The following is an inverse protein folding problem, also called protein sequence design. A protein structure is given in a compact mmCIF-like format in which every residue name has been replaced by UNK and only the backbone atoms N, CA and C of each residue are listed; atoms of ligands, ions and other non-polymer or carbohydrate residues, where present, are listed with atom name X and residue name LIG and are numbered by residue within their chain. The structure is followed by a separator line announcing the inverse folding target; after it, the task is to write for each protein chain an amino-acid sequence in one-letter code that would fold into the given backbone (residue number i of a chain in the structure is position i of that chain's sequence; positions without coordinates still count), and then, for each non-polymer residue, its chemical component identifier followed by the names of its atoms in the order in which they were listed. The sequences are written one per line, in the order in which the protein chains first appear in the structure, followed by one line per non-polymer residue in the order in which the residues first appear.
data_IF_230772413757
#
_entry.id   IF_230772413757
#
_cell.length_a   1.000
_cell.length_b   1.000
_cell.length_c   1.000
_cell.angle_alpha   90.00
_cell.angle_beta   90.00
_cell.angle_gamma   90.00
#
_symmetry.space_group_name_H-M   'P 1'
#
loop_
_entity.id
_entity.type
_entity.pdbx_description
1 polymer ?
#
# COMPACT_ATOMS: atom_id res chain seq x y z
N UNK A 1 -32.11 15.30 -27.27
CA UNK A 1 -32.54 15.29 -25.99
C UNK A 1 -33.40 14.23 -25.23
N UNK A 2 -32.60 13.64 -25.24
CA UNK A 2 -32.58 12.02 -24.59
C UNK A 2 -31.50 12.11 -23.09
N UNK A 3 -31.97 12.16 -22.34
CA UNK A 3 -31.20 12.06 -20.81
C UNK A 3 -31.37 10.28 -20.36
N UNK A 4 -29.77 9.88 -20.13
CA UNK A 4 -29.53 8.43 -20.40
C UNK A 4 -29.51 8.63 -18.57
N UNK A 5 -29.94 8.24 -17.64
CA UNK A 5 -29.65 8.03 -16.20
C UNK A 5 -29.06 7.05 -16.11
N UNK A 6 -27.87 7.20 -15.81
CA UNK A 6 -26.97 5.72 -15.06
C UNK A 6 -27.10 5.40 -13.75
N UNK A 7 -27.37 4.17 -13.45
CA UNK A 7 -27.86 3.74 -11.85
C UNK A 7 -26.46 3.33 -12.01
N UNK A 8 -25.55 3.89 -10.56
CA UNK A 8 -24.80 3.27 -9.98
C UNK A 8 -24.96 2.49 -8.78
N UNK A 9 -25.40 0.90 -9.03
CA UNK A 9 -25.78 -0.16 -8.11
C UNK A 9 -24.35 -0.33 -7.01
N UNK A 10 -24.66 0.38 -5.73
CA UNK A 10 -23.78 -0.25 -4.50
C UNK A 10 -24.04 -1.36 -4.61
N UNK A 11 -23.07 -2.67 -4.49
CA UNK A 11 -23.02 -3.88 -3.96
C UNK A 11 -22.75 -4.24 -2.64
N UNK A 12 -23.19 -4.30 -1.80
CA UNK A 12 -23.32 -4.05 -0.48
C UNK A 12 -22.90 -5.81 0.11
N UNK A 13 -21.66 -6.29 0.33
CA UNK A 13 -21.44 -7.73 0.78
C UNK A 13 -21.54 -7.78 1.78
N UNK A 14 -23.02 -8.59 2.30
CA UNK A 14 -22.86 -8.90 3.54
C UNK A 14 -22.29 -10.44 4.02
N UNK A 15 -21.28 -10.15 4.69
CA UNK A 15 -20.71 -10.96 5.19
C UNK A 15 -21.54 -11.94 6.58
N UNK A 16 -22.08 -12.97 6.05
CA UNK A 16 -22.51 -13.67 7.57
C UNK A 16 -21.68 -14.61 8.01
N UNK A 17 -21.34 -14.50 9.13
CA UNK A 17 -20.95 -15.04 10.18
C UNK A 17 -21.64 -16.09 11.00
N UNK A 18 -21.08 -17.89 10.82
CA UNK A 18 -22.07 -18.49 11.34
C UNK A 18 -21.48 -18.95 12.82
N UNK A 19 -21.68 -18.46 13.53
CA UNK A 19 -21.54 -19.23 15.14
C UNK A 19 -21.56 -20.80 15.06
N UNK A 20 -20.62 -21.56 15.27
CA UNK A 20 -21.02 -22.78 16.64
C UNK A 20 -20.45 -22.71 18.13
N UNK A 21 -21.35 -22.53 19.21
CA UNK A 21 -21.24 -22.86 20.25
C UNK A 21 -21.22 -24.74 20.11
N UNK A 22 -20.24 -25.11 21.47
CA UNK A 22 -20.49 -26.31 21.46
C UNK A 22 -20.34 -25.88 23.07
N UNK A 23 -20.87 -26.23 24.20
CA UNK A 23 -20.01 -26.48 25.69
C UNK A 23 -20.69 -27.77 25.78
N UNK A 24 -19.47 -28.07 26.60
CA UNK A 24 -20.21 -29.17 27.86
C UNK A 24 -19.14 -29.27 29.36
N UNK A 25 -19.81 -29.13 30.20
CA UNK A 25 -19.50 -28.76 31.74
C UNK A 25 -18.83 -30.44 32.18
N UNK A 26 -17.94 -30.11 33.53
CA UNK A 26 -18.30 -30.88 35.02
C UNK A 26 -16.94 -31.22 35.30
N UNK A 27 -16.87 -31.41 36.02
CA UNK A 27 -16.62 -31.14 37.53
C UNK A 27 -15.40 -31.45 38.52
N UNK A 28 -14.95 -30.73 39.67
CA UNK A 28 -14.65 -31.19 40.72
C UNK A 28 -12.88 -31.71 41.33
N UNK A 29 -12.58 -31.33 42.04
CA UNK A 29 -11.96 -32.37 42.90
C UNK A 29 -10.86 -31.21 43.45
N UNK A 30 -10.98 -31.30 44.64
CA UNK A 30 -10.68 -30.71 45.90
C UNK A 30 -9.16 -31.41 46.44
N UNK A 31 -8.39 -30.10 46.66
CA UNK A 31 -7.67 -30.53 48.43
C UNK A 31 -6.23 -30.63 48.11
N UNK A 32 -5.51 -29.49 48.72
CA UNK A 32 -4.49 -29.53 49.86
C UNK A 32 -2.70 -29.73 49.50
N UNK A 33 -2.49 -27.91 50.27
CA UNK A 33 -1.62 -28.20 51.25
C UNK A 33 -0.10 -29.03 51.08
N UNK A 34 0.84 -27.52 51.21
CA UNK A 34 2.40 -27.53 51.72
C UNK A 34 2.96 -26.43 51.29
N UNK A 35 3.24 -25.70 52.11
CA UNK A 35 4.40 -24.88 52.17
C UNK A 35 5.87 -25.46 52.38
N UNK A 36 6.44 -24.53 51.21
CA UNK A 36 7.62 -24.57 52.21
C UNK A 36 8.38 -23.13 51.16
N UNK A 37 8.89 -22.31 52.16
CA UNK A 37 9.82 -20.81 51.88
C UNK A 37 11.03 -21.29 51.63
N UNK A 38 11.78 -20.87 50.27
CA UNK A 38 13.32 -20.35 50.38
C UNK A 38 13.27 -19.70 48.93
N UNK A 39 13.68 -18.33 49.27
CA UNK A 39 14.07 -17.08 48.69
C UNK A 39 15.12 -17.52 47.47
N UNK A 40 15.21 -16.69 46.68
CA UNK A 40 16.70 -16.26 46.12
C UNK A 40 15.63 -15.61 44.76
N UNK A 41 16.21 -14.06 44.82
CA UNK A 41 16.41 -12.59 43.81
C UNK A 41 17.24 -13.23 42.12
N UNK A 42 16.51 -13.20 41.29
CA UNK A 42 16.75 -12.99 40.55
C UNK A 42 15.58 -11.73 39.92
N UNK A 43 15.51 -10.72 39.40
CA UNK A 43 15.47 -9.52 38.82
C UNK A 43 15.88 -9.78 37.31
N UNK A 44 15.39 -10.40 36.88
CA UNK A 44 15.25 -10.40 35.31
C UNK A 44 14.23 -9.90 34.99
N UNK A 45 14.53 -8.43 34.78
CA UNK A 45 13.39 -7.61 33.83
C UNK A 45 13.06 -8.34 32.32
N UNK A 46 12.34 -9.11 32.32
CA UNK A 46 12.23 -9.14 30.69
C UNK A 46 11.33 -7.76 30.60
N UNK A 47 11.97 -6.66 29.90
CA UNK A 47 11.18 -5.62 28.76
C UNK A 47 10.59 -6.65 28.18
N UNK A 48 9.17 -6.84 28.08
CA UNK A 48 8.30 -7.17 27.42
C UNK A 48 8.10 -5.81 26.67
N UNK A 49 9.26 -5.80 25.12
CA UNK A 49 9.20 -4.91 24.66
C UNK A 49 7.47 -4.65 23.97
N UNK A 50 6.82 -3.86 23.57
CA UNK A 50 5.46 -3.79 23.06
C UNK A 50 5.68 -4.30 21.73
N UNK A 51 4.78 -5.67 21.59
CA UNK A 51 4.82 -6.55 20.09
C UNK A 51 3.61 -5.80 19.22
N UNK A 52 4.48 -4.95 17.94
CA UNK A 52 3.49 -4.50 16.66
C UNK A 52 3.36 -4.79 15.72
N UNK A 53 2.86 -4.62 14.96
CA UNK A 53 2.56 -4.85 13.28
C UNK A 53 2.82 -4.00 12.26
N UNK A 54 3.18 -4.06 11.22
CA UNK A 54 3.55 -3.15 10.49
C UNK A 54 2.41 -3.64 8.81
N UNK A 55 1.52 -2.19 8.50
CA UNK A 55 0.73 -3.46 7.51
C UNK A 55 0.51 -1.99 6.26
N UNK A 56 0.06 -2.85 5.55
CA UNK A 56 -0.05 -2.00 3.95
C UNK A 56 -1.15 -2.43 3.37
N UNK A 57 -2.13 -1.39 2.83
CA UNK A 57 -3.21 -1.38 1.79
C UNK A 57 -3.29 -0.80 0.42
N UNK A 58 -3.31 -1.10 -0.16
CA UNK A 58 -3.22 -0.61 -1.78
C UNK A 58 -4.93 -0.54 -2.32
N UNK A 59 -5.13 0.60 -2.91
CA UNK A 59 -6.17 0.55 -3.52
C UNK A 59 -5.69 1.31 -4.96
N UNK A 60 -6.02 0.97 -6.04
CA UNK A 60 -5.72 1.14 -7.73
C UNK A 60 -7.28 1.36 -8.50
N UNK A 61 -7.50 2.50 -9.05
CA UNK A 61 -8.16 3.19 -9.94
C UNK A 61 -7.85 3.42 -11.23
N UNK A 62 -8.37 3.25 -12.15
CA UNK A 62 -8.41 4.09 -13.68
C UNK A 62 -9.28 4.46 -13.99
N UNK A 63 -10.06 4.68 -13.21
CA UNK A 63 -11.98 5.27 -13.57
C UNK A 63 -11.37 6.96 -13.70
N UNK A 64 -10.76 7.78 -13.61
CA UNK A 64 -10.26 9.10 -13.11
C UNK A 64 -9.79 9.42 -15.46
N UNK A 65 -9.50 7.78 -15.79
CA UNK A 65 -9.39 8.13 -17.24
C UNK A 65 -10.02 8.77 -18.12
N UNK A 66 -9.64 9.32 -19.34
CA UNK A 66 -10.53 10.07 -19.86
C UNK A 66 -10.14 10.14 -21.37
N UNK A 67 -10.37 10.98 -22.34
CA UNK A 67 -9.88 10.95 -23.82
C UNK A 67 -9.13 11.65 -23.50
N UNK A 68 -7.68 11.51 -24.10
CA UNK A 68 -6.59 11.73 -24.17
C UNK A 68 -6.01 11.94 -23.32
N UNK A 69 -6.26 10.86 -21.89
CA UNK A 69 -5.43 10.95 -20.33
C UNK A 69 -6.01 10.17 -20.24
N UNK A 70 -4.75 8.68 -19.93
CA UNK A 70 -4.70 7.75 -19.22
C UNK A 70 -3.90 8.48 -17.90
N UNK A 71 -4.90 7.80 -16.69
CA UNK A 71 -4.92 8.27 -15.23
C UNK A 71 -4.76 7.31 -14.63
N UNK A 72 -4.15 6.77 -13.83
CA UNK A 72 -3.99 5.81 -12.89
C UNK A 72 -3.98 6.14 -11.20
N UNK A 73 -4.66 6.26 -10.15
CA UNK A 73 -4.91 6.62 -9.01
C UNK A 73 -4.27 5.50 -8.31
N UNK A 74 -3.27 5.24 -7.42
CA UNK A 74 -3.02 4.05 -6.43
C UNK A 74 -2.80 5.16 -5.29
N UNK A 75 -4.03 4.67 -4.54
CA UNK A 75 -4.16 5.03 -2.88
C UNK A 75 -3.19 4.02 -2.30
N UNK A 76 -2.52 4.45 -1.26
CA UNK A 76 -1.43 3.59 -0.35
C UNK A 76 -1.98 3.80 0.93
N UNK A 77 -2.04 3.26 1.87
CA UNK A 77 -2.04 3.35 3.58
C UNK A 77 -1.39 2.67 3.96
N UNK A 78 -0.09 3.11 4.90
CA UNK A 78 0.73 2.29 5.93
C UNK A 78 0.45 2.24 7.26
N UNK A 79 0.15 1.91 8.16
CA UNK A 79 -0.31 1.38 9.71
C UNK A 79 0.91 0.43 10.46
N UNK A 80 1.06 1.13 11.47
CA UNK A 80 1.31 0.46 13.07
C UNK A 80 0.36 0.07 13.58
N UNK A 81 -0.01 -0.94 13.79
CA UNK A 81 -0.46 -1.60 15.04
C UNK A 81 -0.60 -2.41 16.34
N UNK A 82 -1.04 -1.58 17.15
CA UNK A 82 -0.57 -2.23 18.37
C UNK A 82 -1.47 -3.69 18.65
N UNK A 83 -1.24 -4.56 19.84
CA UNK A 83 -1.98 -6.00 20.27
C UNK A 83 -3.21 -6.14 20.07
N UNK A 84 -4.34 -5.33 20.25
CA UNK A 84 -4.90 -4.38 20.47
C UNK A 84 -5.56 -4.50 18.54
N UNK A 85 -4.84 -4.45 17.55
CA UNK A 85 -5.38 -3.85 16.42
C UNK A 85 -5.60 -2.46 16.43
N UNK A 86 -4.91 -1.61 17.01
CA UNK A 86 -5.68 0.09 17.06
C UNK A 86 -4.64 0.44 16.47
N UNK A 87 -4.25 1.49 15.42
CA UNK A 87 -3.79 1.99 14.89
C UNK A 87 -2.78 3.07 15.86
N UNK A 88 -1.38 2.64 15.92
CA UNK A 88 -0.98 3.91 16.71
C UNK A 88 0.19 4.76 15.59
N UNK A 89 0.05 4.58 14.39
CA UNK A 89 0.61 4.99 13.66
C UNK A 89 -0.08 4.93 11.66
N UNK A 90 -0.24 5.93 11.21
CA UNK A 90 -0.98 5.78 9.97
C UNK A 90 -0.27 6.81 9.51
N UNK A 91 0.34 6.67 8.11
CA UNK A 91 0.95 7.04 6.87
C UNK A 91 -0.33 7.13 5.31
N UNK A 92 -0.72 7.98 4.71
CA UNK A 92 -1.30 8.22 3.30
C UNK A 92 -0.27 8.29 2.23
N UNK A 93 -0.48 7.82 0.97
CA UNK A 93 0.38 8.62 -0.09
C UNK A 93 -0.71 8.24 -1.33
N UNK A 94 -0.58 9.20 -2.47
CA UNK A 94 -1.18 8.54 -3.35
C UNK A 94 -0.23 8.95 -4.88
N UNK A 95 -0.12 7.80 -5.34
CA UNK A 95 0.95 7.89 -6.85
C UNK A 95 -0.51 8.31 -8.00
N UNK A 96 -1.11 9.63 -8.17
CA UNK A 96 -1.64 10.14 -9.27
C UNK A 96 -0.88 10.03 -10.85
N UNK A 97 -0.64 8.77 -11.22
CA UNK A 97 -0.18 9.11 -12.58
C UNK A 97 -1.37 9.09 -13.83
N UNK A 98 -0.40 10.21 -14.73
CA UNK A 98 -1.09 10.71 -16.09
C UNK A 98 0.05 10.39 -17.34
N UNK A 99 -0.63 10.38 -17.79
CA UNK A 99 -0.08 10.07 -19.14
C UNK A 99 -0.99 10.67 -20.44
N UNK A 100 -0.32 11.51 -21.43
CA UNK A 100 -1.49 12.37 -22.20
C UNK A 100 -1.57 11.54 -23.60
N UNK A 101 -2.34 10.68 -23.98
CA UNK A 101 -2.34 9.82 -24.67
C UNK A 101 -3.61 10.72 -25.91
N UNK A 102 -3.34 11.32 -26.39
CA UNK A 102 -4.44 12.52 -27.48
C UNK A 102 -3.86 12.06 -28.96
N UNK A 103 -4.83 11.78 -29.75
CA UNK A 103 -4.55 11.16 -30.81
C UNK A 103 -3.73 9.81 -31.22
N UNK A 104 -4.08 9.21 -29.92
CA UNK A 104 -3.71 7.73 -29.61
C UNK A 104 -1.97 7.40 -29.81
N UNK A 105 -1.49 8.66 -29.61
CA UNK A 105 0.08 8.82 -29.34
C UNK A 105 0.50 8.67 -27.63
N UNK A 106 1.06 7.76 -27.12
CA UNK A 106 2.15 8.14 -26.25
C UNK A 106 3.21 9.00 -26.65
N UNK A 107 3.65 9.93 -25.25
CA UNK A 107 5.22 10.92 -25.13
C UNK A 107 6.16 9.89 -26.00
N UNK A 108 6.79 10.44 -26.71
CA UNK A 108 8.46 9.92 -27.21
C UNK A 108 9.13 9.26 -26.09
N UNK A 109 9.20 10.58 -25.04
CA UNK A 109 9.81 10.67 -23.95
C UNK A 109 9.23 9.30 -22.58
N UNK A 110 7.92 8.98 -23.06
CA UNK A 110 7.33 8.02 -21.80
C UNK A 110 8.55 7.47 -21.28
N UNK A 111 9.42 6.79 -21.50
CA UNK A 111 9.59 5.33 -20.91
C UNK A 111 10.78 6.65 -19.82
N UNK A 112 11.19 8.20 -19.55
CA UNK A 112 11.74 8.52 -19.39
C UNK A 112 11.25 9.55 -18.14
N UNK A 113 9.65 9.44 -18.32
CA UNK A 113 8.55 10.06 -17.49
C UNK A 113 9.00 10.28 -16.01
N UNK A 114 9.03 11.00 -14.96
CA UNK A 114 8.95 11.19 -13.87
C UNK A 114 7.85 11.56 -13.24
N UNK A 115 7.72 10.57 -12.07
CA UNK A 115 6.02 10.88 -11.38
C UNK A 115 6.32 10.97 -9.64
N UNK A 116 5.70 12.36 -9.26
CA UNK A 116 5.95 12.47 -8.17
C UNK A 116 4.71 12.18 -7.61
N UNK A 117 4.43 11.71 -6.44
CA UNK A 117 2.69 11.60 -5.62
C UNK A 117 1.97 12.58 -5.06
N UNK A 118 1.45 12.48 -4.78
CA UNK A 118 0.25 13.80 -4.28
C UNK A 118 0.91 14.61 -2.82
N UNK A 119 2.07 13.63 -2.07
CA UNK A 119 2.17 13.76 -0.58
C UNK A 119 4.05 14.46 -1.49
N UNK A 120 4.80 13.83 -2.03
CA UNK A 120 6.10 14.34 -2.44
C UNK A 120 5.64 16.30 -3.11
N UNK A 121 4.71 16.06 -3.99
CA UNK A 121 3.95 17.43 -4.62
C UNK A 121 3.99 18.49 -3.44
N UNK A 122 3.34 18.29 -2.28
CA UNK A 122 3.40 19.33 -1.65
C UNK A 122 2.43 20.68 -2.03
N UNK A 123 2.63 21.69 -1.96
CA UNK A 123 2.00 22.58 -2.32
C UNK A 123 1.90 22.62 -4.34
N UNK A 124 2.92 21.93 -4.86
CA UNK A 124 2.64 21.72 -6.38
C UNK A 124 1.76 21.20 -6.57
N UNK A 125 0.78 20.53 -5.91
CA UNK A 125 -0.72 19.67 -6.45
C UNK A 125 -1.27 20.34 -6.44
N UNK A 126 -1.43 21.97 -5.52
CA UNK A 126 -2.27 22.96 -5.88
C UNK A 126 -4.00 22.83 -5.67
N UNK A 127 -3.97 22.08 -4.55
CA UNK A 127 -5.56 22.43 -4.32
C UNK A 127 -6.05 23.22 -3.07
N UNK A 128 -5.10 23.96 -2.00
CA UNK A 128 -5.20 24.54 -1.85
C UNK A 128 -6.57 25.90 -2.24
N UNK A 129 -6.65 26.43 -3.34
CA UNK A 129 -7.63 27.28 -3.95
C UNK A 129 -8.87 26.51 -3.93
N UNK A 130 -9.15 25.44 -4.42
CA UNK A 130 -10.20 24.63 -4.69
C UNK A 130 -10.63 24.35 -3.45
N UNK A 131 -10.08 23.82 -2.02
CA UNK A 131 -10.27 23.65 -0.91
C UNK A 131 -11.31 24.60 -0.17
N UNK A 132 -12.23 23.90 0.35
CA UNK A 132 -13.30 24.47 1.34
C UNK A 132 -12.85 25.31 2.71
N UNK A 133 -11.46 24.31 3.06
CA UNK A 133 -10.77 25.13 4.43
C UNK A 133 -9.26 25.50 3.90
N UNK A 134 -9.35 25.83 2.50
CA UNK A 134 -7.90 26.64 2.33
C UNK A 134 -6.61 25.74 2.43
N UNK A 135 -6.84 24.39 2.57
CA UNK A 135 -5.30 23.26 3.01
C UNK A 135 -5.44 22.35 1.74
N UNK A 136 -4.39 22.31 1.47
CA UNK A 136 -3.61 21.18 0.46
C UNK A 136 -3.76 19.55 0.93
N UNK A 137 -3.68 18.94 -0.26
CA UNK A 137 -4.04 17.78 -0.35
C UNK A 137 -3.39 16.75 0.95
N UNK A 138 -1.94 17.49 1.24
CA UNK A 138 -1.02 16.74 2.18
C UNK A 138 -1.46 17.17 3.39
N UNK A 139 -1.86 18.46 3.90
CA UNK A 139 -2.26 18.54 5.26
C UNK A 139 -3.88 18.08 5.52
N UNK A 140 -4.45 17.74 4.18
CA UNK A 140 -5.68 17.33 4.29
C UNK A 140 -5.79 15.43 4.49
N UNK A 141 -4.57 14.85 4.35
CA UNK A 141 -4.13 13.94 4.33
C UNK A 141 -4.02 13.25 5.90
N UNK A 142 -2.62 14.60 6.32
CA UNK A 142 -2.19 14.43 8.06
C UNK A 142 -2.94 14.45 8.82
N UNK A 143 -4.58 15.02 8.42
CA UNK A 143 -5.78 15.44 9.62
C UNK A 143 -6.45 13.96 9.12
N UNK A 144 -6.55 13.26 8.64
CA UNK A 144 -7.25 11.82 8.06
C UNK A 144 -6.36 11.07 9.17
N UNK A 145 -4.97 10.67 9.05
CA UNK A 145 -3.75 9.80 9.15
C UNK A 145 -4.14 10.16 11.10
N UNK A 146 -4.01 11.67 11.20
CA UNK A 146 -4.11 11.83 13.23
C UNK A 146 -5.42 11.27 13.62
N UNK A 147 -6.68 11.60 12.50
CA UNK A 147 -8.10 11.00 13.05
C UNK A 147 -8.28 9.83 13.35
N UNK A 148 -7.56 9.01 12.39
CA UNK A 148 -7.52 7.34 12.59
C UNK A 148 -6.54 6.67 13.45
N UNK A 149 -5.74 7.27 14.02
CA UNK A 149 -5.23 6.76 15.26
C UNK A 149 -5.93 6.87 16.82
N UNK A 150 -5.62 5.24 17.23
CA UNK A 150 -6.23 4.87 18.46
C UNK A 150 -7.44 4.25 17.84
N UNK A 151 -8.01 4.04 17.08
CA UNK A 151 -8.82 3.39 16.09
C UNK A 151 -8.77 2.12 15.28
N UNK A 152 -9.38 1.27 15.62
CA UNK A 152 -9.50 -0.26 14.59
C UNK A 152 -9.74 -0.42 13.05
N UNK A 153 -9.90 -1.32 12.61
CA UNK A 153 -10.02 -1.41 10.76
C UNK A 153 -11.59 -1.28 10.71
N UNK A 154 -12.70 -1.71 11.79
CA UNK A 154 -14.17 -1.48 11.88
C UNK A 154 -14.12 -0.01 12.31
N UNK A 155 -13.34 0.79 12.86
CA UNK A 155 -13.75 2.24 13.46
C UNK A 155 -13.65 3.11 12.13
N UNK A 156 -12.46 2.95 11.27
CA UNK A 156 -12.19 3.76 10.32
C UNK A 156 -13.32 3.17 9.09
N UNK A 157 -13.88 2.08 8.89
CA UNK A 157 -14.73 1.46 8.13
C UNK A 157 -15.78 2.44 8.39
N UNK A 158 -16.35 2.30 9.44
CA UNK A 158 -17.49 3.23 10.30
C UNK A 158 -17.71 4.46 10.01
N UNK A 159 -16.36 5.13 9.74
CA UNK A 159 -16.78 6.63 9.28
C UNK A 159 -17.49 7.29 8.49
N UNK A 160 -18.22 7.89 9.62
CA UNK A 160 -19.54 8.41 8.37
C UNK A 160 -19.10 9.50 7.50
N UNK A 161 -19.75 8.84 6.29
CA UNK A 161 -19.84 9.49 5.07
C UNK A 161 -21.59 10.21 4.30
N UNK A 162 -21.03 10.96 3.33
CA UNK A 162 -21.89 11.39 2.66
C UNK A 162 -21.23 11.76 0.92
N UNK A 163 -22.07 11.41 -0.06
CA UNK A 163 -21.57 11.35 -1.07
C UNK A 163 -22.01 13.03 -1.67
N UNK A 164 -21.19 13.63 -2.05
CA UNK A 164 -21.66 15.04 -2.46
C UNK A 164 -22.42 14.99 -4.49
N UNK A 165 -22.78 15.89 -4.79
CA UNK A 165 -23.78 15.74 -6.39
C UNK A 165 -22.46 16.00 -6.95
N UNK A 166 -21.14 16.06 -7.03
CA UNK A 166 -19.88 15.65 -7.62
C UNK A 166 -19.72 14.36 -7.73
N UNK A 167 -19.98 13.24 -6.75
CA UNK A 167 -19.52 11.69 -6.49
C UNK A 167 -18.54 11.79 -5.52
N UNK A 168 -18.25 12.65 -5.05
CA UNK A 168 -17.31 12.34 -3.89
C UNK A 168 -17.68 12.26 -2.60
N UNK A 169 -16.75 11.29 -1.97
CA UNK A 169 -17.77 10.74 -0.79
C UNK A 169 -16.75 11.66 0.23
N UNK A 170 -17.14 12.15 0.98
CA UNK A 170 -17.49 13.28 2.19
C UNK A 170 -17.23 12.99 3.24
N UNK A 171 -16.71 13.05 4.60
CA UNK A 171 -16.91 12.91 5.73
C UNK A 171 -18.14 13.52 6.74
N UNK A 172 -19.04 13.12 7.22
CA UNK A 172 -20.08 14.33 8.12
C UNK A 172 -19.25 14.46 9.36
N UNK A 173 -18.39 13.66 9.76
CA UNK A 173 -17.33 13.48 11.11
C UNK A 173 -17.49 15.26 11.29
N UNK A 174 -17.91 15.93 12.22
CA UNK A 174 -17.45 17.00 12.56
C UNK A 174 -15.84 17.57 12.74
N UNK A 175 -15.42 16.45 13.50
CA UNK A 175 -14.02 16.52 14.04
C UNK A 175 -12.95 16.55 12.87
N UNK A 176 -13.61 15.50 12.09
CA UNK A 176 -12.42 15.14 10.80
C UNK A 176 -12.54 16.43 9.45
N UNK A 177 -14.21 16.31 9.33
CA UNK A 177 -14.33 17.45 8.67
C UNK A 177 -13.76 18.73 8.98
N UNK A 178 -13.31 19.24 9.91
CA UNK A 178 -12.56 20.54 10.29
C UNK A 178 -11.12 20.32 9.72
N UNK A 179 -10.77 19.09 9.61
CA UNK A 179 -9.31 19.22 8.69
C UNK A 179 -9.28 18.67 7.93
N UNK A 180 -10.43 18.12 7.19
CA UNK A 180 -10.43 16.72 5.74
C UNK A 180 -11.59 17.40 5.26
N UNK A 181 -11.89 17.91 4.41
CA UNK A 181 -12.72 18.01 3.16
C UNK A 181 -12.47 17.27 1.83
N UNK A 182 -11.80 16.48 1.47
CA UNK A 182 -11.99 16.00 0.14
C UNK A 182 -12.38 14.56 -0.21
N UNK A 183 -12.54 13.85 -0.96
CA UNK A 183 -12.88 12.61 -1.15
C UNK A 183 -11.71 11.39 -0.39
N UNK A 184 -12.67 10.66 0.65
CA UNK A 184 -11.81 9.89 1.37
C UNK A 184 -12.42 8.53 1.52
N UNK A 185 -12.97 7.90 0.22
CA UNK A 185 -13.33 6.81 0.46
C UNK A 185 -11.99 5.96 -0.38
N UNK A 186 -11.29 6.07 -1.10
CA UNK A 186 -10.07 5.44 -1.48
C UNK A 186 -9.40 4.93 0.36
N UNK A 187 -8.64 6.31 0.64
CA UNK A 187 -8.23 6.90 1.89
C UNK A 187 -8.58 5.10 3.21
N UNK A 188 -10.14 5.80 3.41
CA UNK A 188 -10.72 4.85 4.19
C UNK A 188 -10.53 2.97 3.67
N UNK A 189 -10.61 2.63 2.37
CA UNK A 189 -10.85 1.47 2.33
C UNK A 189 -9.06 1.38 1.85
N UNK A 190 -7.76 1.71 1.87
CA UNK A 190 -6.51 1.66 1.93
C UNK A 190 -5.91 1.30 3.37
N UNK A 191 -6.79 2.26 4.67
CA UNK A 191 -6.31 1.90 5.55
C UNK A 191 -7.30 0.97 6.46
N UNK A 192 -8.07 0.45 5.78
CA UNK A 192 -9.23 -0.85 6.12
C UNK A 192 -7.89 -2.21 5.84
N UNK A 193 -7.79 -1.89 4.41
CA UNK A 193 -7.16 -3.09 3.82
C UNK A 193 -5.25 -2.91 4.63
N UNK A 194 -5.24 -1.88 4.87
CA UNK A 194 -3.33 -2.17 5.79
C UNK A 194 -3.99 -2.81 6.95
N UNK A 195 -4.81 -2.24 8.06
CA UNK A 195 -5.16 -3.03 9.34
C UNK A 195 -5.36 -4.48 9.01
N UNK A 196 -5.78 -4.94 8.04
CA UNK A 196 -6.33 -5.94 7.60
C UNK A 196 -5.16 -7.22 6.79
N UNK A 197 -3.99 -6.58 6.55
CA UNK A 197 -2.80 -7.31 5.77
C UNK A 197 -2.22 -8.25 6.53
N UNK A 198 -2.85 -9.61 5.71
CA UNK A 198 -2.46 -10.92 6.47
C UNK A 198 -0.94 -10.91 6.26
N UNK A 199 -0.11 -10.64 5.84
CA UNK A 199 1.20 -10.59 5.05
C UNK A 199 1.84 -9.53 5.96
N UNK A 200 1.13 -8.86 6.72
CA UNK A 200 2.27 -7.78 7.83
C UNK A 200 2.82 -8.58 8.23
N UNK A 201 4.09 -7.58 8.84
CA UNK A 201 5.24 -7.60 9.52
C UNK A 201 5.42 -7.37 10.65
N UNK A 202 5.30 -8.45 11.71
CA UNK A 202 5.56 -8.52 13.56
C UNK A 202 6.89 -7.62 13.68
N UNK A 203 7.01 -6.77 14.81
CA UNK A 203 8.01 -6.49 14.94
C UNK A 203 7.85 -5.91 16.25
N UNK A 204 9.17 -5.64 17.57
CA UNK A 204 9.08 -5.25 18.60
C UNK A 204 9.69 -4.21 18.69
N UNK A 205 9.67 -3.29 20.04
CA UNK A 205 10.51 -1.93 19.99
C UNK A 205 9.17 -0.89 19.91
N UNK A 206 9.84 0.55 19.95
CA UNK A 206 9.36 1.56 19.12
C UNK A 206 10.35 1.92 17.89
N UNK A 207 9.39 2.06 17.23
CA UNK A 207 9.89 2.49 15.50
C UNK A 207 8.98 3.96 15.31
N UNK A 208 9.62 4.39 14.13
CA UNK A 208 8.54 5.47 13.26
C UNK A 208 8.66 4.67 12.02
N UNK A 209 6.81 5.28 11.63
CA UNK A 209 6.35 4.89 10.49
C UNK A 209 6.68 5.49 9.23
N UNK A 210 7.12 5.44 7.94
CA UNK A 210 7.40 6.50 6.71
C UNK A 210 6.59 5.11 5.39
N UNK A 211 6.11 5.91 4.57
CA UNK A 211 5.16 5.52 3.19
C UNK A 211 5.94 6.09 2.11
N UNK A 212 6.26 5.71 1.20
CA UNK A 212 6.44 6.17 0.04
C UNK A 212 6.15 5.59 -1.20
N UNK A 213 5.90 5.90 -2.34
CA UNK A 213 5.23 5.54 -3.70
C UNK A 213 6.78 5.74 -4.86
N UNK A 214 6.90 4.68 -5.70
CA UNK A 214 8.10 4.94 -6.71
C UNK A 214 6.99 4.12 -8.32
N UNK A 215 7.23 5.25 -9.08
CA UNK A 215 6.25 5.02 -10.34
C UNK A 215 7.41 5.25 -11.31
N UNK A 216 7.40 3.87 -12.83
CA UNK A 216 7.85 4.08 -14.03
C UNK A 216 7.12 3.25 -14.87
N UNK A 217 7.17 4.02 -16.08
CA UNK A 217 7.00 3.76 -17.01
C UNK A 217 6.87 2.12 -17.56
N UNK A 218 6.81 1.27 -18.06
CA UNK A 218 7.09 -0.25 -18.50
C UNK A 218 7.06 0.02 -19.88
N UNK A 219 7.29 -1.06 -20.39
CA UNK A 219 8.26 -1.18 -21.83
C UNK A 219 6.91 -2.01 -22.81
N UNK A 220 5.87 -1.80 -21.44
CA UNK A 220 4.36 -2.48 -22.69
C UNK A 220 3.67 -1.45 -22.71
N UNK A 221 4.32 -0.15 -22.51
CA UNK A 221 3.97 1.25 -23.11
C UNK A 221 4.26 1.54 -24.90
N UNK A 222 3.15 1.83 -25.48
CA UNK A 222 2.91 2.07 -27.07
C UNK A 222 1.69 2.64 -27.04
N UNK A 223 1.83 3.34 -28.26
CA UNK A 223 0.67 4.11 -29.62
C UNK A 223 0.28 2.80 -29.98
N UNK A 224 -0.83 3.55 -29.97
CA UNK A 224 -2.51 2.58 -30.64
C UNK A 224 -1.78 2.50 -32.37
N UNK A 225 -2.25 2.01 -33.04
CA UNK A 225 -1.60 2.26 -34.38
C UNK A 225 -2.44 0.73 -34.81
N UNK A 226 -2.61 0.69 -36.58
CA UNK A 226 -3.00 -0.60 -37.39
C UNK A 226 -4.64 -1.43 -36.85
N UNK A 227 -5.01 -0.38 -36.27
CA UNK A 227 -6.39 -1.01 -35.55
C UNK A 227 -6.40 -1.44 -34.56
N UNK A 228 -5.09 -1.18 -33.32
CA UNK A 228 -4.47 -2.00 -32.26
C UNK A 228 -4.68 -1.33 -31.17
N UNK A 229 -5.17 -0.94 -29.86
CA UNK A 229 -5.47 -0.62 -29.24
C UNK A 229 -3.96 0.20 -28.52
N UNK A 230 -3.37 1.19 -28.18
CA UNK A 230 -2.71 1.96 -27.86
C UNK A 230 -2.56 1.18 -26.17
N UNK A 231 -1.40 1.33 -25.26
CA UNK A 231 -1.51 0.61 -23.59
C UNK A 231 -0.42 2.10 -22.95
N UNK A 232 -0.99 2.22 -22.61
CA UNK A 232 -0.33 3.16 -20.99
C UNK A 232 0.07 2.74 -20.09
N UNK A 233 0.92 1.78 -19.86
CA UNK A 233 1.95 0.74 -18.72
C UNK A 233 2.50 2.02 -17.37
N UNK A 234 2.00 2.02 -16.22
CA UNK A 234 2.45 2.72 -15.68
C UNK A 234 2.73 2.25 -14.06
N UNK A 235 3.64 1.66 -13.49
CA UNK A 235 3.61 0.58 -13.05
C UNK A 235 4.30 1.28 -11.19
N UNK A 236 3.30 0.58 -10.24
CA UNK A 236 3.68 2.06 -9.05
C UNK A 236 4.04 1.01 -7.96
N UNK A 237 5.52 1.10 -7.33
CA UNK A 237 6.14 0.46 -5.82
C UNK A 237 6.13 1.30 -5.18
N UNK A 238 5.02 0.51 -3.91
CA UNK A 238 5.38 0.76 -2.65
C UNK A 238 5.92 0.36 -1.31
N UNK A 239 6.14 1.27 -0.43
CA UNK A 239 7.00 0.51 0.18
C UNK A 239 6.85 1.07 1.85
N UNK A 240 6.12 0.63 2.81
CA UNK A 240 6.06 1.15 4.06
C UNK A 240 6.84 0.50 4.94
N UNK A 241 7.73 1.15 5.74
CA UNK A 241 8.74 0.96 6.60
C UNK A 241 8.56 1.05 7.86
N UNK A 242 8.79 0.38 9.19
CA UNK A 242 8.78 0.81 10.56
C UNK A 242 10.52 0.95 10.94
N UNK A 243 10.90 2.04 11.35
CA UNK A 243 12.42 2.30 11.20
C UNK A 243 12.91 2.48 12.54
N UNK A 244 13.83 1.72 13.53
CA UNK A 244 13.91 1.89 15.05
C UNK A 244 15.32 3.22 15.20
N UNK A 245 15.21 3.37 16.12
CA UNK A 245 15.64 4.76 17.22
C UNK A 245 17.50 4.71 16.58
N UNK A 246 17.48 2.88 16.04
CA UNK A 246 19.10 2.92 16.13
C UNK A 246 19.51 3.32 13.78
N UNK A 247 18.01 3.86 13.37
CA UNK A 247 18.38 4.37 11.98
C UNK A 247 17.91 2.25 11.29
N UNK A 248 17.45 1.40 12.28
CA UNK A 248 17.35 -0.06 11.45
C UNK A 248 16.01 -0.17 10.80
N UNK A 249 16.19 -1.23 9.92
CA UNK A 249 14.74 -1.41 9.73
C UNK A 249 14.17 -2.78 10.65
N UNK A 250 13.05 -2.42 11.73
CA UNK A 250 12.59 -2.90 12.83
C UNK A 250 11.61 -3.73 11.34
N UNK A 251 10.94 -3.52 10.80
CA UNK A 251 9.82 -4.29 9.44
C UNK A 251 9.65 -3.65 8.05
N UNK A 252 9.35 -4.23 7.36
CA UNK A 252 8.91 -3.37 6.26
C UNK A 252 7.95 -4.05 5.15
N UNK A 253 6.92 -3.77 4.65
CA UNK A 253 5.97 -4.04 3.40
C UNK A 253 6.30 -3.77 2.31
N UNK A 254 7.00 -4.19 1.47
CA UNK A 254 6.68 -3.70 -0.09
C UNK A 254 5.74 -4.11 -0.91
N UNK A 255 5.25 -3.76 -2.10
CA UNK A 255 3.87 -3.85 -3.10
C UNK A 255 4.06 -3.47 -4.36
N UNK A 256 3.49 -3.93 -5.55
CA UNK A 256 3.21 -3.61 -6.69
C UNK A 256 2.20 -3.41 -7.51
N UNK A 257 1.68 -2.53 -8.10
CA UNK A 257 0.94 -3.12 -8.89
C UNK A 257 1.29 -2.37 -10.32
N UNK A 258 0.61 -2.80 -11.52
CA UNK A 258 1.01 -3.20 -12.75
C UNK A 258 -0.18 -2.98 -13.67
N UNK A 259 -0.88 -1.94 -13.50
CA UNK A 259 -2.03 -1.21 -14.66
C UNK A 259 -1.61 -1.24 -15.59
N UNK A 260 -3.10 -1.07 -16.23
CA UNK A 260 -2.61 -0.90 -17.83
C UNK A 260 -4.02 -0.09 -18.37
N UNK A 261 -3.70 1.14 -19.53
CA UNK A 261 -4.70 1.80 -19.51
C UNK A 261 -4.75 1.83 -20.97
N UNK A 262 -5.42 1.17 -22.04
CA UNK A 262 -5.52 1.02 -23.32
C UNK A 262 -6.77 1.71 -24.06
N UNK A 263 -6.45 2.50 -25.15
CA UNK A 263 -6.96 4.07 -25.66
C UNK A 263 -6.97 3.27 -26.85
N UNK A 264 -7.66 3.96 -27.93
CA UNK A 264 -8.03 3.88 -29.29
C UNK A 264 -6.93 4.86 -30.37
N UNK A 265 -6.83 4.66 -31.73
CA UNK A 265 -6.31 5.55 -32.42
C UNK A 265 -6.43 6.86 -32.15
N UNK A 266 -7.79 7.48 -31.74
CA UNK A 266 -8.59 8.80 -31.31
C UNK A 266 -8.03 9.15 -30.12
N UNK A 267 -7.64 8.42 -29.13
CA UNK A 267 -6.89 8.02 -27.60
C UNK A 267 -8.22 8.58 -26.99
N UNK A 268 -9.35 8.03 -27.35
CA UNK A 268 -10.68 7.33 -26.51
C UNK A 268 -10.22 6.10 -25.42
N UNK A 269 -10.35 5.85 -24.42
CA UNK A 269 -10.23 4.61 -23.80
C UNK A 269 -10.91 3.75 -23.76
N UNK A 270 -10.15 2.35 -24.01
CA UNK A 270 -11.28 1.21 -24.39
C UNK A 270 -11.08 0.13 -23.13
N UNK A 271 -10.08 0.59 -22.04
CA UNK A 271 -9.95 -0.52 -20.99
C UNK A 271 -11.48 0.12 -19.67
N UNK A 272 -11.74 -1.20 -19.08
CA UNK A 272 -12.84 -1.04 -18.35
C UNK A 272 -12.52 0.22 -17.16
N UNK A 273 -12.90 0.61 -16.95
CA UNK A 273 -12.32 1.82 -15.98
C UNK A 273 -13.24 1.54 -14.39
N UNK A 274 -13.72 0.28 -14.59
CA UNK A 274 -14.40 -0.04 -13.50
C UNK A 274 -13.67 -1.70 -13.00
N UNK A 275 -12.68 -2.60 -13.42
CA UNK A 275 -11.71 -3.34 -13.41
C UNK A 275 -10.99 -2.90 -12.30
N UNK A 276 -11.15 -4.29 -11.08
CA UNK A 276 -10.54 -4.65 -10.35
C UNK A 276 -8.89 -4.61 -10.52
N UNK A 277 -8.03 -3.93 -9.76
CA UNK A 277 -6.78 -3.68 -9.99
C UNK A 277 -6.20 -4.26 -8.96
N UNK A 278 -5.77 -6.04 -8.98
CA UNK A 278 -4.70 -6.30 -7.42
C UNK A 278 -2.77 -5.37 -7.53
N UNK A 279 -2.84 -5.93 -6.57
CA UNK A 279 -1.52 -5.78 -6.36
C UNK A 279 -0.70 -7.20 -6.75
N UNK A 280 0.58 -6.74 -7.03
CA UNK A 280 1.14 -8.01 -7.04
C UNK A 280 1.03 -9.42 -5.91
N UNK A 281 1.14 -8.69 -4.84
CA UNK A 281 0.78 -9.37 -3.39
C UNK A 281 -0.45 -9.80 -3.18
N UNK A 282 -1.60 -9.22 -3.89
CA UNK A 282 -2.88 -9.72 -3.77
C UNK A 282 -3.21 -10.70 -4.93
N UNK A 283 -2.51 -10.74 -5.57
CA UNK A 283 -2.47 -12.07 -6.95
C UNK A 283 -2.11 -13.01 -6.60
N UNK A 284 -0.82 -13.53 -5.70
CA UNK A 284 -0.74 -14.34 -4.95
C UNK A 284 -0.22 -15.70 -6.02
N UNK A 285 -0.90 -16.65 -5.94
CA UNK A 285 -0.41 -17.64 -7.53
C UNK A 285 -1.28 -17.14 -8.38
N UNK A 286 -2.04 -16.47 -8.60
CA UNK A 286 -2.57 -16.08 -9.99
C UNK A 286 -1.65 -14.65 -10.73
N UNK A 287 -0.33 -14.49 -9.63
CA UNK A 287 0.53 -13.64 -10.67
C UNK A 287 1.32 -14.30 -11.78
N UNK A 288 1.58 -15.99 -11.20
CA UNK A 288 1.65 -16.73 -12.15
C UNK A 288 3.35 -16.57 -12.79
N UNK A 289 4.30 -16.33 -11.67
CA UNK A 289 5.47 -16.00 -12.19
C UNK A 289 6.42 -17.46 -11.94
N UNK A 290 6.16 -18.50 -11.12
CA UNK A 290 6.84 -19.39 -9.97
C UNK A 290 6.82 -20.35 -11.72
N UNK A 291 6.19 -20.49 -12.41
CA UNK A 291 6.72 -21.42 -13.99
C UNK A 291 8.02 -20.61 -14.50
N UNK A 292 8.24 -19.18 -14.50
CA UNK A 292 9.03 -18.62 -14.81
C UNK A 292 10.78 -18.36 -13.70
N UNK A 293 10.24 -18.62 -12.77
CA UNK A 293 11.68 -18.36 -11.55
C UNK A 293 12.27 -19.72 -11.63
N UNK A 294 13.67 -19.31 -11.52
CA UNK A 294 14.73 -20.26 -10.97
C UNK A 294 14.55 -20.91 -10.43
N UNK A 295 13.59 -20.63 -8.93
CA UNK A 295 13.66 -21.38 -7.86
C UNK A 295 12.24 -21.66 -7.82
N UNK A 296 11.43 -21.70 -8.57
CA UNK A 296 10.35 -21.94 -8.65
C UNK A 296 9.15 -21.53 -7.60
N UNK A 297 9.25 -20.23 -7.05
CA UNK A 297 8.88 -19.45 -6.24
C UNK A 297 7.82 -18.15 -7.10
N UNK A 298 7.15 -17.96 -6.27
CA UNK A 298 5.75 -16.69 -6.78
C UNK A 298 6.50 -15.95 -6.54
N UNK A 299 5.91 -14.51 -6.88
CA UNK A 299 6.57 -13.06 -6.75
C UNK A 299 6.30 -13.12 -5.09
N UNK A 300 5.31 -12.84 -4.56
CA UNK A 300 4.74 -12.14 -2.88
C UNK A 300 5.98 -13.49 -2.23
N UNK A 301 6.34 -14.60 -2.93
CA UNK A 301 7.32 -15.78 -1.94
C UNK A 301 8.79 -15.15 -1.68
N UNK A 302 8.96 -14.69 -2.80
CA UNK A 302 10.54 -13.72 -2.74
C UNK A 302 10.25 -12.06 -2.69
N UNK A 303 9.04 -11.75 -2.32
CA UNK A 303 8.86 -10.37 -1.98
C UNK A 303 9.33 -10.61 -0.26
N UNK A 304 8.66 -11.57 0.02
CA UNK A 304 8.82 -11.79 1.63
C UNK A 304 9.80 -12.50 1.90
N UNK A 305 10.83 -13.08 1.07
CA UNK A 305 12.66 -13.38 1.14
C UNK A 305 13.17 -12.09 1.39
N UNK A 306 12.91 -11.15 -0.06
CA UNK A 306 13.50 -9.59 0.39
C UNK A 306 13.13 -8.96 1.74
N UNK A 307 12.14 -8.78 2.11
CA UNK A 307 11.72 -8.22 3.46
C UNK A 307 12.66 -8.74 4.21
N UNK A 308 12.34 -9.65 4.98
CA UNK A 308 13.08 -10.84 5.70
C UNK A 308 14.78 -10.62 5.49
N UNK A 309 15.58 -10.48 4.48
CA UNK A 309 16.85 -9.87 4.12
C UNK A 309 17.00 -8.85 4.45
N UNK A 310 16.36 -7.92 4.29
CA UNK A 310 16.81 -6.54 4.55
C UNK A 310 15.64 -5.59 5.92
N UNK A 311 15.32 -6.49 6.47
CA UNK A 311 14.71 -6.61 7.98
C UNK A 311 16.25 -6.64 9.08
N UNK A 312 16.53 -5.83 9.56
CA UNK A 312 17.51 -5.34 10.50
C UNK A 312 18.75 -4.26 10.27
N UNK A 313 18.52 -3.98 8.97
CA UNK A 313 19.71 -3.75 8.54
C UNK A 313 19.47 -1.89 7.90
N UNK A 314 20.34 -0.93 8.38
CA UNK A 314 20.10 0.24 8.11
C UNK A 314 20.26 0.50 6.10
N UNK A 315 19.86 1.70 5.97
CA UNK A 315 19.53 2.67 4.40
C UNK A 315 21.05 2.07 3.66
N UNK A 316 22.29 2.69 4.41
CA UNK A 316 23.19 2.03 4.24
C UNK A 316 23.57 0.91 3.70
N UNK A 317 23.36 -0.40 4.77
CA UNK A 317 23.40 -1.32 4.59
C UNK A 317 22.67 -1.81 3.27
N UNK A 318 21.43 -1.59 3.22
CA UNK A 318 20.48 -2.05 2.53
C UNK A 318 21.26 -1.67 0.89
N UNK A 319 21.51 -0.29 0.43
CA UNK A 319 22.20 0.39 -0.52
C UNK A 319 23.15 -0.40 -1.33
N UNK A 320 23.92 -1.17 0.01
CA UNK A 320 25.03 -2.30 -0.18
C UNK A 320 25.30 -3.52 -0.62
N UNK A 321 23.74 -3.69 -0.93
CA UNK A 321 23.51 -5.07 -1.70
C UNK A 321 24.33 -5.41 -2.87
N UNK A 322 24.90 -6.41 -3.12
CA UNK A 322 25.52 -6.10 -4.40
C UNK A 322 24.63 -6.67 -5.22
N UNK A 323 24.70 -5.83 -6.28
CA UNK A 323 23.44 -6.26 -7.62
C UNK A 323 24.67 -6.77 -8.89
N UNK A 324 23.88 -7.30 -9.96
CA UNK A 324 24.39 -7.45 -11.42
C UNK A 324 23.49 -6.74 -12.45
N UNK A 325 23.40 -6.32 -13.08
CA UNK A 325 22.34 -6.24 -14.57
C UNK A 325 22.43 -7.76 -15.60
N UNK A 326 21.22 -8.24 -15.77
CA UNK A 326 21.39 -9.25 -16.90
C UNK A 326 21.46 -8.85 -18.01
N UNK A 327 21.41 -9.28 -19.05
CA UNK A 327 21.59 -9.17 -20.26
C UNK A 327 19.99 -8.76 -20.80
N UNK A 328 18.97 -8.80 -19.95
CA UNK A 328 17.45 -8.35 -20.08
C UNK A 328 17.84 -6.78 -19.14
N UNK A 329 18.23 -6.35 -18.68
CA UNK A 329 18.28 -5.28 -17.98
C UNK A 329 17.77 -5.03 -16.82
N UNK A 330 17.54 -6.82 -16.10
CA UNK A 330 16.91 -6.81 -14.84
C UNK A 330 18.34 -6.75 -14.10
N UNK A 331 17.98 -6.11 -12.47
CA UNK A 331 19.10 -6.06 -12.04
C UNK A 331 18.41 -6.60 -10.42
N UNK A 332 19.38 -8.12 -10.75
CA UNK A 332 19.34 -8.99 -9.73
C UNK A 332 20.65 -9.23 -8.91
N UNK A 333 19.84 -9.11 -7.57
CA UNK A 333 20.98 -9.87 -6.47
C UNK A 333 22.12 -10.65 -6.92
N UNK A 334 23.65 -10.41 -6.14
CA UNK A 334 24.60 -11.54 -6.65
C UNK A 334 24.66 -12.08 -4.93
N UNK A 335 24.33 -11.45 -3.91
CA UNK A 335 24.19 -11.76 -2.29
C UNK A 335 23.78 -13.14 -2.26
N UNK A 336 24.70 -14.37 -2.16
CA UNK A 336 24.18 -15.86 -1.78
C UNK A 336 23.12 -15.89 -1.43
N UNK A 337 23.05 -14.85 0.07
CA UNK A 337 22.07 -15.69 1.15
C UNK A 337 19.89 -15.03 0.41
N UNK A 338 20.00 -13.56 0.08
CA UNK A 338 18.89 -13.08 -0.60
C UNK A 338 18.44 -13.83 -1.72
N UNK A 339 19.72 -14.30 -2.48
CA UNK A 339 19.92 -14.95 -4.02
C UNK A 339 18.76 -16.74 -3.99
N UNK A 340 19.41 -16.92 -2.60
CA UNK A 340 18.36 -18.59 -2.45
C UNK A 340 16.80 -18.02 -2.17
N UNK A 341 16.76 -16.97 -2.21
CA UNK A 341 15.22 -16.77 -1.46
C UNK A 341 14.33 -15.56 -2.61
N UNK A 342 15.67 -14.95 -3.74
CA UNK A 342 14.65 -14.18 -4.28
C UNK A 342 15.96 -13.87 -5.29
N UNK A 343 14.93 -14.74 -6.46
CA UNK A 343 15.99 -14.64 -8.25
C UNK A 343 15.82 -13.51 -8.74
N UNK A 344 13.99 -12.44 -8.92
CA UNK A 344 13.87 -11.71 -9.26
C UNK A 344 14.91 -10.05 -9.33
N UNK A 345 13.86 -9.49 -10.23
CA UNK A 345 14.93 -7.76 -10.28
C UNK A 345 14.62 -7.10 -9.01
N UNK A 346 15.90 -7.07 -8.00
CA UNK A 346 15.66 -6.12 -6.41
C UNK A 346 16.13 -4.61 -6.63
N UNK A 347 16.41 -4.50 -8.28
CA UNK A 347 16.99 -2.92 -8.07
C UNK A 347 15.77 -1.55 -6.87
N UNK A 348 14.69 -2.19 -7.81
CA UNK A 348 13.69 -0.61 -8.02
C UNK A 348 13.57 -1.09 -6.37
N UNK A 349 12.81 -2.52 -5.57
CA UNK A 349 12.42 -2.93 -4.26
C UNK A 349 13.71 -2.55 -3.93
N UNK A 350 15.30 -2.04 -3.54
CA UNK A 350 15.62 -1.81 -2.59
C UNK A 350 15.80 -0.07 -3.08
N UNK A 351 15.78 0.41 -4.04
CA UNK A 351 15.55 2.02 -4.27
C UNK A 351 14.47 2.47 -3.50
N UNK A 352 13.17 1.73 -3.58
CA UNK A 352 12.17 2.06 -2.69
C UNK A 352 12.08 1.87 -1.35
N UNK A 353 12.67 1.11 -1.04
CA UNK A 353 12.73 0.82 0.66
C UNK A 353 13.96 2.17 1.07
N UNK A 354 14.69 1.93 0.79
CA UNK A 354 15.83 3.61 0.79
C UNK A 354 15.29 4.72 1.06
N UNK A 355 14.66 4.94 -0.12
CA UNK A 355 13.54 6.30 0.10
C UNK A 355 12.46 6.63 1.01
N UNK A 356 11.69 5.07 1.09
CA UNK A 356 11.08 5.18 2.56
C UNK A 356 11.51 5.35 3.80
N UNK A 357 13.03 4.80 3.89
CA UNK A 357 13.48 4.78 4.90
C UNK A 357 14.65 6.54 5.08
N UNK A 358 14.73 7.16 4.44
CA UNK A 358 14.82 8.33 4.12
C UNK A 358 13.94 9.44 4.08
N UNK A 359 12.69 9.04 4.64
CA UNK A 359 11.85 9.72 5.23
C UNK A 359 11.71 10.05 6.69
N UNK A 360 12.15 9.12 7.43
CA UNK A 360 12.38 8.77 8.93
C UNK A 360 13.31 9.53 9.67
N UNK A 361 14.49 10.49 8.89
CA UNK A 361 15.54 11.07 9.45
C UNK A 361 15.04 12.51 10.29
#
# INVERSE_FOLDING_TARGET
MKKIFASMMAAAMVVSLAGCSNGNSSESGSSANSESVSSANSEGGSDNAAAYKLGMGVVTSTASSAAGNAQVDATVAAVILDADGKIVSCAIDVAQNKMDVTDGEVPEDAASMTFKSKKEKLEEYGMKPASAIGKEWYEQAEAFEAYVVGKTADEVAAIPVETTDNGHVVTTDETLKAGCTMSISALIAATVKACSDDSAADFTGDAKLALTTSTSVDSATASAADGEDGTAAMYTSFAAVAVDGEGKLAAVCYDEVQPKVTFDEAGEITSDPTAEIKTKREKKDEYGMRSASAISAEWFEQNQAFETFVTGKTSAEISAIPTETTDNGHVVTTDETLKAGCTMSVGGMIQTVVKAMGLVG
#
